data_IF_997603698405
#
_entry.id   IF_997603698405
#
_cell.length_a   1.000
_cell.length_b   1.000
_cell.length_c   1.000
_cell.angle_alpha   90.00
_cell.angle_beta   90.00
_cell.angle_gamma   90.00
#
_symmetry.space_group_name_H-M   'P 1'
#
loop_
_entity.id
_entity.type
_entity.pdbx_description
1 polymer ?
#
# COMPACT_ATOMS: atom_id res chain seq x y z
N UNK A 1 48.93 23.05 30.61
CA UNK A 1 47.15 23.19 29.95
C UNK A 1 46.92 23.05 28.68
N UNK A 2 46.71 21.83 28.59
CA UNK A 2 45.74 21.43 27.29
C UNK A 2 44.35 22.63 26.55
N UNK A 3 43.91 22.64 25.64
CA UNK A 3 42.82 21.76 25.19
C UNK A 3 43.03 21.27 24.23
N UNK A 4 42.43 19.96 24.53
CA UNK A 4 41.85 19.10 23.26
C UNK A 4 40.02 19.11 22.80
N UNK A 5 40.55 19.77 21.27
CA UNK A 5 39.64 19.61 20.07
C UNK A 5 38.48 18.74 20.21
N UNK A 6 37.39 19.01 21.06
CA UNK A 6 36.16 17.77 20.76
C UNK A 6 35.80 17.52 19.45
N UNK A 7 36.40 16.49 18.77
CA UNK A 7 36.16 15.90 17.53
C UNK A 7 34.25 15.51 17.57
N UNK A 8 33.64 16.82 17.11
CA UNK A 8 31.83 15.87 17.36
C UNK A 8 31.41 15.35 15.81
N UNK A 9 32.98 15.47 14.81
CA UNK A 9 32.35 14.67 13.41
C UNK A 9 32.11 12.99 13.43
N UNK A 10 32.56 12.41 14.16
CA UNK A 10 32.09 11.21 14.03
C UNK A 10 30.68 10.52 14.53
N UNK A 11 29.67 11.34 15.00
CA UNK A 11 28.66 11.46 15.18
C UNK A 11 27.50 11.81 13.60
N UNK A 12 27.57 12.51 12.90
CA UNK A 12 26.97 12.54 11.65
C UNK A 12 27.49 12.16 10.81
N UNK A 13 28.89 11.16 10.45
CA UNK A 13 28.87 10.13 9.55
C UNK A 13 28.59 9.27 10.19
N UNK A 14 27.93 8.48 11.74
CA UNK A 14 27.53 7.63 12.27
C UNK A 14 25.75 7.66 11.41
N UNK A 15 25.42 8.37 11.76
CA UNK A 15 23.83 8.86 11.41
C UNK A 15 23.78 8.87 9.88
N UNK A 16 24.91 9.27 9.03
CA UNK A 16 24.87 8.96 7.95
C UNK A 16 24.55 7.71 7.37
N UNK A 17 25.71 7.17 8.00
CA UNK A 17 25.70 5.54 7.32
C UNK A 17 24.86 4.75 7.98
N UNK A 18 24.14 4.88 8.82
CA UNK A 18 22.84 4.45 9.53
C UNK A 18 21.39 4.42 8.57
N UNK A 19 21.55 5.79 8.23
CA UNK A 19 20.26 6.35 7.10
C UNK A 19 20.81 5.74 5.61
N UNK A 20 21.86 5.48 4.94
CA UNK A 20 22.34 5.40 4.15
C UNK A 20 21.90 3.73 3.91
N UNK A 21 22.41 3.00 4.90
CA UNK A 21 22.33 1.66 5.42
C UNK A 21 20.48 0.82 5.48
N UNK A 22 19.95 1.98 5.98
CA UNK A 22 18.26 1.46 5.87
C UNK A 22 17.93 2.33 4.81
N UNK A 23 18.54 3.11 3.87
CA UNK A 23 17.71 3.66 2.58
C UNK A 23 18.30 2.22 1.41
N UNK A 24 19.55 1.58 1.75
CA UNK A 24 19.65 0.64 1.03
C UNK A 24 19.24 -0.55 1.28
N UNK A 25 18.92 -1.04 2.72
CA UNK A 25 17.87 -2.03 3.18
C UNK A 25 16.82 -2.04 2.39
N UNK A 26 15.91 -0.71 2.54
CA UNK A 26 14.62 -0.82 1.99
C UNK A 26 14.68 -0.54 0.52
N UNK A 27 15.64 -0.50 -0.47
CA UNK A 27 15.83 -0.65 -2.19
C UNK A 27 16.07 -1.85 -2.16
N UNK A 28 16.74 -2.53 -1.51
CA UNK A 28 16.76 -4.31 -1.52
C UNK A 28 15.76 -4.85 -1.72
N UNK A 29 14.67 -4.79 -0.03
CA UNK A 29 13.54 -5.30 -0.41
C UNK A 29 12.17 -5.15 -1.48
N UNK A 30 12.75 -3.05 -1.44
CA UNK A 30 11.92 -2.90 -2.62
C UNK A 30 11.99 -3.96 -3.81
N UNK A 31 13.78 -4.11 -4.25
CA UNK A 31 13.51 -4.62 -5.58
C UNK A 31 13.48 -6.45 -5.53
N UNK A 32 14.00 -7.05 -4.35
CA UNK A 32 14.07 -8.32 -4.20
C UNK A 32 12.44 -8.94 -3.77
N UNK A 33 11.51 -7.88 -3.55
CA UNK A 33 10.24 -8.19 -4.14
C UNK A 33 9.23 -7.57 -4.61
N UNK A 34 9.96 -6.99 -6.14
CA UNK A 34 9.48 -6.44 -7.26
C UNK A 34 8.50 -7.55 -7.92
N UNK A 35 6.93 -6.87 -7.84
CA UNK A 35 6.09 -7.35 -8.22
C UNK A 35 6.26 -7.37 -10.15
N UNK A 36 5.85 -7.78 -10.69
CA UNK A 36 6.05 -8.13 -12.22
C UNK A 36 5.63 -6.29 -12.31
N UNK A 37 6.02 -5.46 -13.15
CA UNK A 37 5.82 -3.86 -13.91
C UNK A 37 4.25 -4.04 -13.61
N UNK A 38 4.01 -3.01 -12.94
CA UNK A 38 2.66 -2.39 -12.87
C UNK A 38 1.94 -2.08 -14.32
N UNK A 39 0.87 -2.92 -14.71
CA UNK A 39 0.10 -2.46 -15.95
C UNK A 39 -0.22 -1.35 -15.64
N UNK A 40 -0.42 -0.37 -17.09
CA UNK A 40 -0.79 1.01 -17.07
C UNK A 40 -2.27 0.90 -16.70
N UNK A 41 -2.37 1.70 -15.36
CA UNK A 41 -3.71 1.69 -14.08
C UNK A 41 -3.14 1.18 -12.88
N UNK A 42 -3.55 1.73 -11.77
CA UNK A 42 -2.90 1.50 -10.86
C UNK A 42 -3.48 -0.06 -10.34
N UNK A 43 -3.34 -0.39 -8.55
CA UNK A 43 -4.25 -1.63 -8.31
C UNK A 43 -5.74 -2.02 -9.09
N UNK A 44 -6.76 -0.62 -8.90
CA UNK A 44 -7.71 -0.79 -9.69
C UNK A 44 -7.71 -1.05 -10.54
N UNK A 45 -7.03 -1.71 -11.75
CA UNK A 45 -7.30 -1.65 -13.25
C UNK A 45 -6.92 -3.24 -12.94
N UNK A 46 -6.16 -3.87 -12.07
CA UNK A 46 -5.45 -5.12 -12.15
C UNK A 46 -6.99 -6.03 -11.42
N UNK A 47 -7.90 -5.72 -10.77
CA UNK A 47 -8.63 -6.09 -9.53
C UNK A 47 -10.26 -5.70 -10.91
N UNK A 48 -10.17 -4.62 -11.69
CA UNK A 48 -10.99 -4.92 -12.60
C UNK A 48 -11.30 -5.48 -13.79
N UNK A 49 -9.69 -6.33 -14.35
CA UNK A 49 -9.60 -6.79 -15.23
C UNK A 49 -10.37 -8.39 -14.32
N UNK A 50 -9.19 -8.83 -13.33
CA UNK A 50 -9.56 -9.99 -12.90
C UNK A 50 -11.17 -10.14 -12.93
N UNK A 51 -11.91 -9.02 -12.00
CA UNK A 51 -13.35 -8.92 -12.35
C UNK A 51 -14.03 -9.32 -13.74
N UNK A 52 -13.74 -8.92 -14.35
CA UNK A 52 -14.24 -8.61 -15.84
C UNK A 52 -13.60 -9.92 -16.20
N UNK A 53 -12.57 -10.72 -16.11
CA UNK A 53 -12.28 -12.12 -16.41
C UNK A 53 -12.97 -13.29 -15.64
N UNK A 54 -13.36 -12.86 -14.47
CA UNK A 54 -14.06 -14.21 -13.45
C UNK A 54 -15.44 -14.05 -13.79
N UNK A 55 -15.89 -12.65 -13.96
CA UNK A 55 -17.54 -12.40 -14.66
C UNK A 55 -17.56 -13.30 -16.14
N UNK A 56 -16.93 -13.53 -17.09
CA UNK A 56 -17.29 -14.15 -17.98
C UNK A 56 -17.39 -15.32 -17.70
N UNK A 57 -16.91 -16.07 -16.42
CA UNK A 57 -17.17 -17.93 -16.41
C UNK A 57 -18.12 -17.40 -15.33
N UNK A 58 -18.69 -16.56 -14.77
CA UNK A 58 -20.25 -17.08 -13.95
C UNK A 58 -21.49 -16.99 -14.43
N UNK A 59 -22.21 -16.99 -13.50
CA UNK A 59 -23.59 -16.91 -13.92
C UNK A 59 -24.45 -15.31 -14.07
N UNK A 60 -24.91 -14.62 -15.51
CA UNK A 60 -25.32 -13.01 -15.04
C UNK A 60 -25.62 -12.62 -13.90
N UNK A 61 -26.19 -13.24 -12.90
CA UNK A 61 -26.49 -12.91 -11.57
C UNK A 61 -25.34 -13.02 -10.92
N UNK A 62 -24.18 -13.47 -10.25
CA UNK A 62 -23.17 -13.48 -9.75
C UNK A 62 -22.68 -12.56 -10.61
N UNK A 63 -22.35 -12.36 -11.40
CA UNK A 63 -21.57 -11.28 -12.56
C UNK A 63 -21.90 -9.72 -11.97
N UNK A 64 -23.18 -9.55 -11.92
CA UNK A 64 -23.89 -8.51 -11.30
C UNK A 64 -23.67 -8.13 -10.07
N UNK A 65 -23.67 -8.96 -9.30
CA UNK A 65 -22.97 -8.77 -7.77
C UNK A 65 -21.23 -8.17 -7.68
N UNK A 66 -20.64 -9.12 -8.53
CA UNK A 66 -19.12 -8.88 -8.20
C UNK A 66 -18.94 -7.34 -9.11
N UNK A 67 -19.53 -7.11 -10.32
CA UNK A 67 -19.55 -5.88 -10.93
C UNK A 67 -19.99 -4.68 -9.81
N UNK A 68 -21.13 -4.80 -9.05
CA UNK A 68 -21.58 -4.14 -7.94
C UNK A 68 -20.58 -3.45 -6.96
N UNK A 69 -20.33 -4.79 -6.33
CA UNK A 69 -19.13 -4.77 -5.25
C UNK A 69 -18.12 -3.79 -5.72
N UNK A 70 -17.82 -4.13 -7.02
CA UNK A 70 -16.38 -3.35 -7.27
C UNK A 70 -17.04 -1.84 -7.29
N UNK A 71 -18.22 -1.34 -8.06
CA UNK A 71 -18.36 0.01 -8.45
C UNK A 71 -18.37 0.83 -6.92
N UNK A 72 -18.96 -0.08 -5.91
CA UNK A 72 -19.11 0.34 -4.04
C UNK A 72 -18.07 0.36 -4.03
N UNK A 73 -17.09 -0.25 -4.21
CA UNK A 73 -15.93 -0.15 -3.52
C UNK A 73 -14.39 0.45 -4.40
N UNK A 74 -14.80 1.61 -5.67
CA UNK A 74 -14.03 2.43 -6.21
C UNK A 74 -13.68 3.97 -5.33
N UNK A 75 -14.64 4.25 -4.61
CA UNK A 75 -14.03 5.29 -3.94
C UNK A 75 -13.13 4.69 -2.52
N UNK A 76 -13.31 3.81 -2.45
CA UNK A 76 -12.09 3.19 -1.57
C UNK A 76 -10.85 3.32 -2.25
N UNK A 77 -10.94 2.77 -3.23
CA UNK A 77 -9.24 2.97 -3.97
C UNK A 77 -9.13 4.55 -4.50
N UNK A 78 -9.67 5.08 -4.72
CA UNK A 78 -9.55 6.68 -4.90
C UNK A 78 -8.90 7.11 -3.73
N UNK A 79 -9.14 6.63 -2.96
CA UNK A 79 -8.89 7.10 -1.45
C UNK A 79 -7.31 6.83 -1.14
N UNK A 80 -7.30 5.37 -1.24
CA UNK A 80 -6.26 4.74 -0.81
C UNK A 80 -5.21 5.43 -2.07
N UNK A 81 -5.29 5.60 -3.22
CA UNK A 81 -4.38 6.19 -4.35
C UNK A 81 -4.53 7.37 -3.80
N UNK A 82 -5.11 8.54 -3.68
CA UNK A 82 -4.79 9.66 -3.20
C UNK A 82 -3.67 9.89 -1.67
N UNK A 83 -4.10 8.69 -1.03
CA UNK A 83 -3.23 8.73 0.64
C UNK A 83 -1.74 8.69 -0.08
N UNK A 84 -1.53 7.65 -0.64
CA UNK A 84 -0.53 7.47 -1.14
C UNK A 84 0.58 8.22 -1.88
N UNK A 85 -0.25 9.17 -3.03
CA UNK A 85 0.24 10.34 -3.74
C UNK A 85 0.68 11.15 -2.68
N UNK A 86 -0.28 11.35 -1.18
CA UNK A 86 0.03 12.25 -0.48
C UNK A 86 1.05 12.30 0.43
N UNK A 87 1.67 10.35 0.96
CA UNK A 87 2.55 10.70 1.41
C UNK A 87 4.21 10.60 1.00
N UNK A 88 4.29 11.04 -0.13
CA UNK A 88 5.80 11.22 -0.77
C UNK A 88 6.03 12.66 -0.64
N UNK A 89 5.11 13.55 -0.90
CA UNK A 89 5.68 15.18 -0.40
C UNK A 89 5.36 15.47 0.87
N UNK A 90 4.98 14.53 1.73
CA UNK A 90 4.82 15.32 3.13
C UNK A 90 5.84 14.37 3.92
N UNK A 91 6.05 13.06 3.23
CA UNK A 91 7.68 12.87 3.91
C UNK A 91 8.59 13.27 3.61
N UNK A 92 8.93 14.40 2.18
CA UNK A 92 9.43 15.30 1.74
C UNK A 92 9.88 16.35 2.55
N UNK A 93 8.68 17.10 3.00
CA UNK A 93 9.15 18.22 3.99
C UNK A 93 9.05 17.64 4.80
N UNK A 94 8.45 16.68 5.93
CA UNK A 94 9.36 16.00 7.16
C UNK A 94 10.86 16.13 6.97
N UNK A 95 11.30 15.40 6.15
CA UNK A 95 12.75 15.32 5.84
C UNK A 95 13.82 16.83 5.50
N UNK A 96 12.76 17.65 4.81
CA UNK A 96 13.52 19.16 5.27
C UNK A 96 13.12 19.75 6.23
N UNK A 97 12.34 19.84 6.98
CA UNK A 97 12.49 20.42 8.23
C UNK A 97 13.83 20.70 9.49
N UNK A 98 14.20 21.88 9.15
CA UNK A 98 14.76 22.55 10.45
C UNK A 98 14.16 23.23 11.78
N UNK A 99 14.27 22.56 12.87
CA UNK A 99 15.01 21.54 13.28
C UNK A 99 14.41 20.19 12.95
N UNK A 100 15.32 18.96 12.57
CA UNK A 100 14.72 17.75 11.79
C UNK A 100 13.76 17.40 12.97
N UNK A 101 12.10 16.94 13.16
CA UNK A 101 11.16 16.27 13.89
C UNK A 101 11.43 14.76 13.47
N UNK A 102 11.90 14.52 14.56
CA UNK A 102 12.30 12.82 13.97
C UNK A 102 10.38 12.20 15.06
N UNK A 103 9.82 13.18 15.61
CA UNK A 103 8.95 12.68 15.99
C UNK A 103 7.33 13.30 15.07
N UNK A 104 7.91 13.78 14.54
CA UNK A 104 6.69 14.06 13.93
C UNK A 104 7.10 13.36 12.33
N UNK A 105 8.15 13.01 12.06
CA UNK A 105 8.10 11.72 11.41
C UNK A 105 7.49 10.76 11.33
N UNK A 106 8.08 9.84 12.91
CA UNK A 106 7.11 8.90 12.81
C UNK A 106 5.47 8.73 13.01
N UNK A 107 5.17 9.87 13.55
CA UNK A 107 3.56 10.44 13.73
C UNK A 107 3.06 9.97 11.63
N UNK A 108 3.92 10.50 11.46
CA UNK A 108 3.12 10.21 9.95
C UNK A 108 3.32 8.82 9.53
N UNK A 109 4.19 8.06 9.63
CA UNK A 109 4.35 7.06 9.50
C UNK A 109 3.23 6.13 10.12
N UNK A 110 2.87 6.20 11.77
CA UNK A 110 1.93 5.74 12.43
C UNK A 110 0.63 6.05 12.06
N UNK A 111 0.32 7.26 11.38
CA UNK A 111 -0.93 7.76 10.43
C UNK A 111 -1.10 6.65 9.43
N UNK A 112 0.02 6.93 8.69
CA UNK A 112 -0.04 5.74 6.99
C UNK A 112 -0.46 4.41 7.65
N UNK A 113 -0.22 3.62 8.31
CA UNK A 113 -0.11 2.67 8.89
C UNK A 113 -1.30 2.24 9.28
N UNK A 114 -1.94 3.18 10.14
CA UNK A 114 -3.41 3.39 10.63
C UNK A 114 -4.09 3.12 9.49
N UNK A 115 -4.27 4.09 8.78
CA UNK A 115 -5.04 4.20 7.11
C UNK A 115 -4.74 3.19 6.78
N UNK A 116 -3.89 2.36 6.20
CA UNK A 116 -3.71 1.13 5.47
C UNK A 116 -4.63 0.01 6.17
N UNK A 117 -4.00 -0.10 7.57
CA UNK A 117 -4.89 -1.21 7.96
C UNK A 117 -6.43 -0.88 8.41
N UNK A 118 -6.87 0.35 8.54
CA UNK A 118 -8.46 0.48 8.48
C UNK A 118 -8.87 0.12 6.89
N UNK A 119 -8.30 0.24 5.84
CA UNK A 119 -8.92 0.64 4.39
C UNK A 119 -8.65 -0.99 4.07
N UNK A 120 -7.78 -1.62 4.81
CA UNK A 120 -7.69 -3.35 4.26
C UNK A 120 -8.78 -4.42 5.43
N UNK A 121 -8.73 -4.01 6.39
CA UNK A 121 -9.99 -4.44 7.51
C UNK A 121 -11.42 -4.03 6.53
N UNK A 122 -11.58 -2.95 5.57
CA UNK A 122 -13.10 -2.65 5.17
C UNK A 122 -12.97 -3.63 4.09
N UNK A 123 -12.03 -3.33 3.36
CA UNK A 123 -11.69 -4.62 2.30
C UNK A 123 -12.43 -6.23 2.08
N UNK A 124 -11.57 -6.33 3.60
CA UNK A 124 -12.01 -7.95 4.08
C UNK A 124 -13.21 -8.15 4.18
N UNK A 125 -14.06 -6.95 5.17
CA UNK A 125 -15.63 -7.02 5.14
C UNK A 125 -16.43 -6.75 3.98
N UNK A 126 -16.01 -6.20 3.18
CA UNK A 126 -16.77 -6.21 1.63
C UNK A 126 -16.76 -7.25 0.91
N UNK A 127 -15.33 -8.13 1.40
CA UNK A 127 -15.02 -9.38 0.22
C UNK A 127 -15.66 -10.38 1.02
N UNK A 128 -15.86 -10.46 2.48
CA UNK A 128 -16.42 -11.96 3.02
C UNK A 128 -17.92 -11.83 2.47
N UNK A 129 -18.40 -10.53 2.53
CA UNK A 129 -20.24 -9.70 2.29
C UNK A 129 -20.29 -10.45 1.22
N UNK A 130 -19.64 -10.11 0.10
CA UNK A 130 -19.36 -10.22 -1.33
C UNK A 130 -19.64 -11.58 -1.60
N UNK A 131 -18.42 -12.40 -1.03
CA UNK A 131 -18.23 -13.69 -1.09
C UNK A 131 -20.21 -14.18 -0.62
N UNK A 132 -20.70 -13.87 0.60
CA UNK A 132 -21.93 -14.47 1.02
C UNK A 132 -22.84 -14.72 0.72
N UNK A 133 -23.13 -13.50 -0.52
CA UNK A 133 -24.31 -12.95 -1.87
C UNK A 133 -23.93 -14.28 -3.09
N UNK A 134 -22.78 -14.97 -3.72
CA UNK A 134 -22.60 -15.29 -4.62
C UNK A 134 -23.37 -16.68 -4.01
N UNK A 135 -23.83 -17.49 -5.49
CA UNK A 135 -23.98 -18.83 -5.33
C UNK A 135 -22.94 -19.67 -5.08
N UNK A 136 -23.36 -21.04 -4.06
CA UNK A 136 -22.21 -21.82 -3.84
C UNK A 136 -20.95 -22.54 -5.20
N UNK A 137 -22.04 -22.12 -6.40
CA UNK A 137 -21.17 -22.26 -8.09
C UNK A 137 -19.93 -21.33 -7.85
N UNK A 138 -20.49 -19.89 -7.82
CA UNK A 138 -20.25 -18.38 -8.14
C UNK A 138 -18.45 -18.47 -7.27
N UNK A 139 -19.10 -19.25 -5.82
CA UNK A 139 -17.80 -19.07 -4.91
C UNK A 139 -16.38 -20.51 -4.77
N UNK A 140 -17.07 -21.13 -6.02
CA UNK A 140 -15.94 -22.34 -6.64
C UNK A 140 -15.14 -22.04 -7.61
N UNK A 141 -15.71 -21.20 -8.49
CA UNK A 141 -15.22 -20.73 -10.06
C UNK A 141 -14.62 -19.69 -9.30
N UNK A 142 -14.70 -18.91 -8.22
CA UNK A 142 -13.68 -18.01 -7.99
C UNK A 142 -12.70 -18.18 -7.59
N UNK A 143 -12.87 -19.77 -6.32
CA UNK A 143 -11.56 -20.10 -5.60
C UNK A 143 -10.86 -21.20 -7.03
N UNK A 144 -11.20 -21.33 -8.35
CA UNK A 144 -10.58 -21.74 -9.73
C UNK A 144 -9.85 -21.00 -10.44
N UNK A 145 -10.36 -19.98 -10.29
CA UNK A 145 -9.89 -18.26 -11.19
C UNK A 145 -8.91 -18.00 -10.07
N UNK A 146 -7.47 -18.10 -10.67
CA UNK A 146 -6.48 -18.11 -9.74
C UNK A 146 -6.50 -16.68 -9.38
N UNK A 147 -6.79 -16.57 -7.93
CA UNK A 147 -6.58 -15.31 -7.28
C UNK A 147 -5.37 -14.86 -7.48
N UNK A 148 -4.56 -13.89 -7.90
CA UNK A 148 -3.00 -13.46 -8.08
C UNK A 148 -2.50 -13.09 -6.57
#
# INVERSE_FOLDING_TARGET
>A
MTPAIRRRWPWFLLVGSLALNMLAGGFVVAHAFRPPPPPPGGPEHLLERFVDDVSRHLSPADAAILHKAMDDARPLFIRMHVSREEFAPRLRMALMAQPFDSAGLKALFDSVHANDAALRSEIEARFVDTLSRLSPEGRLRLAESRLP
#
